data_IF_788297034804
#
_entry.id   IF_788297034804
#
_cell.length_a   1.000
_cell.length_b   1.000
_cell.length_c   1.000
_cell.angle_alpha   90.00
_cell.angle_beta   90.00
_cell.angle_gamma   90.00
#
_symmetry.space_group_name_H-M   'P 1'
#
loop_
_entity.id
_entity.type
_entity.pdbx_description
1 polymer ?
#
# COMPACT_ATOMS: atom_id res chain seq x y z
N UNK A 1 -18.80 -37.46 -35.34
CA UNK A 1 -19.75 -36.09 -34.48
C UNK A 1 -18.48 -35.48 -34.24
N UNK A 2 -18.41 -34.15 -34.71
CA UNK A 2 -17.47 -33.07 -34.34
C UNK A 2 -18.37 -32.13 -33.22
N UNK A 3 -18.34 -32.07 -32.06
CA UNK A 3 -18.35 -31.07 -31.02
C UNK A 3 -17.65 -29.58 -31.73
N UNK A 4 -18.83 -28.87 -32.33
CA UNK A 4 -19.09 -27.22 -32.49
C UNK A 4 -18.93 -26.27 -31.09
N UNK A 5 -18.00 -26.14 -30.68
CA UNK A 5 -17.64 -25.32 -29.27
C UNK A 5 -18.29 -23.83 -29.80
N UNK A 6 -19.37 -23.86 -29.22
CA UNK A 6 -19.87 -22.10 -29.79
C UNK A 6 -19.27 -21.48 -29.00
N UNK A 7 -18.40 -20.54 -29.27
CA UNK A 7 -17.95 -19.65 -28.07
C UNK A 7 -18.71 -18.50 -28.66
N UNK A 8 -20.04 -18.37 -27.22
CA UNK A 8 -20.17 -17.24 -27.03
C UNK A 8 -19.92 -15.93 -27.08
N UNK A 9 -19.95 -15.32 -28.21
CA UNK A 9 -19.11 -13.55 -28.28
C UNK A 9 -19.94 -12.75 -28.02
N UNK A 10 -21.21 -12.65 -27.23
CA UNK A 10 -21.81 -11.72 -26.41
C UNK A 10 -21.95 -12.35 -24.46
N UNK A 11 -20.71 -12.97 -24.24
CA UNK A 11 -20.47 -12.26 -23.09
C UNK A 11 -19.77 -11.18 -22.86
N UNK A 12 -19.68 -10.03 -23.11
CA UNK A 12 -19.06 -8.71 -22.40
C UNK A 12 -20.43 -8.34 -21.37
N UNK A 13 -20.07 -9.03 -20.25
CA UNK A 13 -20.33 -8.69 -19.09
C UNK A 13 -19.92 -7.34 -18.91
N UNK A 14 -20.56 -6.27 -18.79
CA UNK A 14 -20.12 -5.10 -18.16
C UNK A 14 -19.57 -5.21 -16.98
N UNK A 15 -18.25 -4.46 -16.50
CA UNK A 15 -17.41 -5.27 -15.13
C UNK A 15 -18.42 -4.73 -13.84
N UNK A 16 -18.57 -5.53 -13.22
CA UNK A 16 -19.60 -5.25 -12.32
C UNK A 16 -18.61 -4.83 -10.71
N UNK A 17 -18.99 -3.69 -10.31
CA UNK A 17 -18.96 -3.36 -8.78
C UNK A 17 -18.39 -4.25 -7.98
N UNK A 18 -17.33 -4.16 -7.26
CA UNK A 18 -17.04 -5.25 -6.60
C UNK A 18 -18.15 -4.92 -4.96
N UNK A 19 -19.07 -6.01 -4.85
CA UNK A 19 -19.82 -6.17 -4.00
C UNK A 19 -19.12 -6.19 -2.44
N UNK A 20 -17.50 -6.09 -2.22
CA UNK A 20 -16.84 -6.07 -0.99
C UNK A 20 -17.14 -4.45 -0.27
N UNK A 21 -17.41 -4.38 0.61
CA UNK A 21 -17.27 -3.84 1.62
C UNK A 21 -16.15 -3.01 1.97
N UNK A 22 -15.80 -1.98 2.17
CA UNK A 22 -14.82 -1.03 2.36
C UNK A 22 -13.80 -1.59 3.78
N UNK A 23 -12.28 -1.42 3.69
CA UNK A 23 -11.56 -2.04 4.87
C UNK A 23 -12.16 -1.19 6.12
N UNK A 24 -12.26 -1.74 6.96
CA UNK A 24 -13.19 -1.12 8.38
C UNK A 24 -11.64 -1.22 8.93
N UNK A 25 -10.94 -0.03 9.43
CA UNK A 25 -10.09 0.07 10.94
C UNK A 25 -10.32 -0.72 12.04
N UNK A 26 -9.84 -1.26 12.81
CA UNK A 26 -9.75 -2.00 14.22
C UNK A 26 -10.60 -0.69 15.00
N UNK A 27 -11.82 -1.52 15.31
CA UNK A 27 -12.65 0.02 16.76
C UNK A 27 -12.20 0.29 17.99
N UNK A 28 -10.83 -0.52 18.12
CA UNK A 28 -10.01 0.07 19.04
C UNK A 28 -9.43 1.49 19.50
N UNK A 29 -9.29 2.31 20.76
CA UNK A 29 -9.19 3.50 21.03
C UNK A 29 -7.34 3.90 20.00
N UNK A 30 -6.50 2.60 20.59
CA UNK A 30 -5.03 2.71 20.11
C UNK A 30 -5.43 2.39 17.80
N UNK A 31 -5.90 2.28 17.52
CA UNK A 31 -6.17 1.90 16.30
C UNK A 31 -6.49 3.26 15.85
N UNK A 32 -7.17 3.81 15.90
CA UNK A 32 -8.31 5.27 16.15
C UNK A 32 -7.37 6.27 15.64
N UNK A 33 -6.27 6.54 16.73
CA UNK A 33 -5.42 7.31 17.27
C UNK A 33 -4.34 7.34 15.63
N UNK A 34 -4.00 6.16 16.21
CA UNK A 34 -2.75 5.87 14.96
C UNK A 34 -2.92 5.54 13.50
N UNK A 35 -4.74 5.86 13.28
CA UNK A 35 -4.59 6.00 11.29
C UNK A 35 -4.95 7.60 11.46
N UNK A 36 -4.68 7.77 12.20
CA UNK A 36 -4.55 9.67 11.93
C UNK A 36 -3.01 10.11 12.31
N UNK A 37 -2.59 9.64 13.19
CA UNK A 37 -1.18 9.82 13.43
C UNK A 37 -0.46 9.19 12.51
N UNK A 38 -0.21 8.40 11.85
CA UNK A 38 0.64 7.62 10.95
C UNK A 38 1.06 8.28 9.98
N UNK A 39 0.28 8.88 9.05
CA UNK A 39 0.59 9.92 7.93
C UNK A 39 1.35 10.81 8.60
N UNK A 40 1.16 11.77 9.34
CA UNK A 40 1.98 12.84 9.79
C UNK A 40 3.32 12.12 10.35
N UNK A 41 3.11 10.78 10.89
CA UNK A 41 4.36 10.24 11.70
C UNK A 41 5.25 9.90 10.12
N UNK A 42 4.61 9.50 9.12
CA UNK A 42 5.66 9.30 8.14
C UNK A 42 6.40 10.18 6.79
N UNK A 43 5.13 11.42 6.88
CA UNK A 43 5.60 12.63 6.43
C UNK A 43 6.61 13.67 7.47
N UNK A 44 6.63 13.39 8.59
CA UNK A 44 7.50 13.83 9.75
C UNK A 44 9.12 13.00 9.62
N UNK A 45 8.98 12.12 9.33
CA UNK A 45 10.21 10.65 9.13
C UNK A 45 10.68 11.71 7.61
N UNK A 46 9.84 11.71 6.56
CA UNK A 46 10.23 12.38 5.35
C UNK A 46 11.08 13.39 5.06
N UNK A 47 10.12 14.22 5.62
CA UNK A 47 10.52 15.95 5.79
C UNK A 47 11.85 16.12 6.95
N UNK A 48 12.18 15.55 7.67
CA UNK A 48 13.39 15.44 8.84
C UNK A 48 14.45 14.77 7.55
N UNK A 49 14.13 13.58 6.63
CA UNK A 49 15.49 13.32 5.80
C UNK A 49 15.60 13.78 4.58
N UNK A 50 14.55 14.70 4.18
CA UNK A 50 14.44 15.71 2.93
C UNK A 50 15.97 16.67 2.32
N UNK A 51 16.77 17.26 3.56
CA UNK A 51 17.98 17.82 3.30
C UNK A 51 18.96 16.99 2.74
N UNK A 52 18.69 15.37 3.47
CA UNK A 52 19.91 14.03 3.28
C UNK A 52 19.62 13.83 2.18
N UNK A 53 18.10 13.77 1.71
CA UNK A 53 17.50 12.92 0.20
C UNK A 53 17.72 13.78 -0.94
N UNK A 54 18.02 15.42 -0.93
CA UNK A 54 18.75 16.54 -1.71
C UNK A 54 20.09 16.32 -2.22
N UNK A 55 21.01 16.35 -1.02
CA UNK A 55 22.33 15.83 -0.89
C UNK A 55 22.79 14.51 -1.73
N UNK A 56 22.10 13.57 -0.80
CA UNK A 56 22.52 12.32 -0.68
C UNK A 56 21.51 10.99 -1.03
N UNK A 57 21.43 11.36 -2.26
CA UNK A 57 19.93 10.38 -2.54
C UNK A 57 20.08 8.88 -1.97
N UNK A 58 20.35 8.31 -2.57
CA UNK A 58 20.80 6.92 -2.37
C UNK A 58 21.44 6.01 -0.73
N UNK A 59 22.24 6.47 0.13
CA UNK A 59 22.31 6.60 1.43
C UNK A 59 21.33 6.39 2.44
N UNK A 60 20.71 8.19 1.65
CA UNK A 60 19.27 8.42 2.56
C UNK A 60 18.04 7.54 2.15
N UNK A 61 17.84 7.18 0.95
CA UNK A 61 16.63 6.32 1.15
C UNK A 61 16.93 4.74 1.31
N UNK A 62 18.28 4.71 1.28
CA UNK A 62 18.30 3.14 1.87
C UNK A 62 18.59 3.05 3.35
N UNK A 63 18.64 3.99 4.39
CA UNK A 63 18.23 3.82 5.40
C UNK A 63 17.36 4.69 6.31
N UNK A 64 16.71 5.40 5.49
CA UNK A 64 14.76 5.41 5.80
C UNK A 64 14.13 4.03 5.08
N UNK A 65 14.76 3.14 4.30
CA UNK A 65 13.67 1.94 4.17
C UNK A 65 13.19 1.15 5.18
N UNK A 66 14.54 0.99 6.32
CA UNK A 66 13.89 0.42 7.78
C UNK A 66 12.84 1.39 8.33
N UNK A 67 13.13 2.48 8.96
CA UNK A 67 11.91 3.43 10.03
C UNK A 67 10.84 3.23 9.01
N UNK A 68 10.86 3.73 7.49
CA UNK A 68 9.69 3.60 7.05
C UNK A 68 8.82 2.06 7.31
N UNK A 69 9.42 1.48 6.83
CA UNK A 69 8.87 -0.23 6.75
C UNK A 69 8.69 -0.51 8.59
N UNK A 70 9.03 0.16 9.46
CA UNK A 70 8.75 -0.28 10.87
C UNK A 70 7.37 0.28 11.11
N UNK A 71 6.94 2.11 10.33
CA UNK A 71 6.14 2.79 10.50
C UNK A 71 4.77 2.73 9.67
N UNK A 72 4.79 1.04 8.78
CA UNK A 72 4.03 0.70 7.89
C UNK A 72 3.31 -0.63 8.62
N UNK A 73 4.39 -1.43 8.93
CA UNK A 73 3.92 -2.68 9.79
C UNK A 73 3.49 -2.42 11.22
N UNK A 74 3.61 -1.30 11.84
CA UNK A 74 2.97 -0.89 12.84
C UNK A 74 1.45 -0.69 12.23
N UNK A 75 1.35 0.22 11.58
CA UNK A 75 0.27 0.58 10.70
C UNK A 75 -0.53 -0.40 10.46
N UNK A 76 -0.16 -1.72 9.58
CA UNK A 76 -0.88 -2.68 9.39
C UNK A 76 -1.30 -3.70 10.71
N UNK A 77 -0.68 -3.99 11.52
CA UNK A 77 -0.79 -4.61 12.57
C UNK A 77 -1.31 -4.28 13.55
N UNK A 78 -1.39 -2.97 13.90
CA UNK A 78 -2.40 -1.77 14.77
C UNK A 78 -3.70 -1.43 14.27
N UNK A 79 -3.97 -1.39 13.41
CA UNK A 79 -5.23 -0.66 12.57
C UNK A 79 -5.90 -1.46 11.82
N UNK A 80 -5.22 -2.28 11.09
CA UNK A 80 -6.11 -3.29 10.15
C UNK A 80 -6.21 -4.75 10.19
N UNK A 81 -7.30 -5.15 10.32
CA UNK A 81 -7.32 -6.60 9.80
C UNK A 81 -6.78 -7.42 9.14
N UNK A 82 -6.09 -8.62 9.46
CA UNK A 82 -5.10 -9.54 8.85
C UNK A 82 -5.85 -9.89 7.71
N UNK A 83 -5.47 -10.35 6.40
CA UNK A 83 -5.92 -11.11 5.28
C UNK A 83 -6.29 -12.41 6.02
N UNK A 84 -7.99 -13.06 5.55
CA UNK A 84 -8.91 -13.56 5.75
C UNK A 84 -9.24 -14.02 7.83
N UNK A 85 -9.04 -12.48 8.42
CA UNK A 85 -9.69 -12.32 9.75
C UNK A 85 -10.80 -11.25 9.40
N UNK A 86 -11.78 -12.58 9.46
CA UNK A 86 -13.22 -11.73 9.64
C UNK A 86 -13.17 -11.35 11.29
N UNK A 87 -13.90 -10.39 11.65
CA UNK A 87 -14.30 -10.05 13.15
C UNK A 87 -15.10 -10.64 13.55
N UNK A 88 -15.39 -12.22 13.50
CA UNK A 88 -15.81 -12.98 14.31
C UNK A 88 -15.50 -12.53 15.67
N UNK A 89 -16.32 -11.35 16.12
CA UNK A 89 -16.95 -11.96 17.50
C UNK A 89 -17.51 -13.15 18.04
N UNK A 90 -16.21 -14.09 18.07
CA UNK A 90 -16.51 -15.67 18.92
C UNK A 90 -17.19 -14.97 19.72
N UNK A 91 -18.49 -15.77 19.46
CA UNK A 91 -19.26 -15.91 20.68
C UNK A 91 -18.71 -17.53 21.57
N UNK A 92 -18.50 -17.46 22.29
CA UNK A 92 -17.43 -18.39 23.09
C UNK A 92 -18.63 -19.19 23.38
N UNK A 93 -19.26 -20.07 22.75
CA UNK A 93 -20.11 -21.19 23.11
C UNK A 93 -19.52 -21.97 24.74
N UNK A 94 -20.65 -21.56 25.79
CA UNK A 94 -19.76 -22.16 27.00
C UNK A 94 -20.02 -23.63 26.97
N UNK A 95 -18.59 -24.35 27.26
CA UNK A 95 -18.64 -26.25 27.22
C UNK A 95 -17.56 -26.28 27.12
N UNK A 96 -16.53 -25.97 25.99
CA UNK A 96 -15.26 -26.73 25.81
C UNK A 96 -13.68 -26.80 26.37
N UNK A 97 -13.71 -27.87 26.63
CA UNK A 97 -12.63 -28.30 27.61
C UNK A 97 -11.18 -27.48 27.36
N UNK A 98 -10.70 -26.68 28.18
CA UNK A 98 -9.44 -26.11 28.02
C UNK A 98 -8.16 -27.23 28.12
N UNK A 99 -8.06 -27.82 26.50
CA UNK A 99 -6.54 -27.71 26.12
C UNK A 99 -5.53 -26.77 26.40
N UNK A 100 -4.67 -27.37 26.61
CA UNK A 100 -2.78 -26.18 27.00
C UNK A 100 -2.55 -25.52 25.61
N UNK A 101 -3.86 -24.39 25.33
CA UNK A 101 -3.25 -23.47 23.81
C UNK A 101 -2.48 -22.30 24.49
N UNK A 102 -1.31 -21.96 23.67
CA UNK A 102 -0.78 -20.69 23.76
C UNK A 102 -1.72 -19.50 24.26
N UNK A 103 -0.77 -18.84 24.94
CA UNK A 103 -1.64 -17.84 25.64
C UNK A 103 -2.41 -16.91 24.80
N UNK A 104 -3.59 -16.71 25.20
CA UNK A 104 -4.89 -16.15 24.11
C UNK A 104 -4.43 -14.46 23.42
N UNK A 105 -2.99 -14.02 24.07
CA UNK A 105 -2.02 -12.79 23.70
C UNK A 105 -1.36 -13.36 22.83
N UNK A 106 -0.56 -14.19 23.10
CA UNK A 106 0.63 -14.70 21.76
C UNK A 106 -0.33 -15.28 20.49
N UNK A 107 -1.83 -15.95 20.62
CA UNK A 107 -1.90 -16.43 19.98
C UNK A 107 -2.57 -15.34 18.64
N UNK A 108 -3.45 -13.99 19.30
CA UNK A 108 -3.52 -12.70 18.76
C UNK A 108 -2.53 -11.85 18.11
N UNK A 109 -1.29 -11.56 18.37
CA UNK A 109 -0.25 -11.08 18.21
C UNK A 109 0.47 -12.22 16.88
N UNK A 110 0.89 -12.98 17.24
CA UNK A 110 0.91 -14.40 15.89
C UNK A 110 0.40 -13.80 14.58
N UNK A 111 -1.00 -14.06 14.66
CA UNK A 111 -2.15 -13.66 13.82
C UNK A 111 -2.12 -12.35 13.41
N UNK A 112 -1.32 -11.13 13.40
CA UNK A 112 -0.77 -9.98 12.89
C UNK A 112 0.26 -10.13 12.25
N UNK A 113 1.25 -10.30 13.21
CA UNK A 113 2.87 -10.21 12.96
C UNK A 113 2.78 -11.20 11.51
N UNK A 114 2.26 -12.41 11.70
CA UNK A 114 3.06 -13.23 10.04
C UNK A 114 2.78 -12.71 9.12
N UNK A 115 0.82 -12.21 9.19
CA UNK A 115 0.89 -11.53 7.50
C UNK A 115 1.55 -10.28 7.15
N UNK A 116 1.95 -9.35 8.25
CA UNK A 116 2.66 -8.01 8.59
C UNK A 116 4.09 -8.46 7.96
N UNK A 117 4.56 -9.73 8.12
CA UNK A 117 5.98 -10.16 7.73
C UNK A 117 5.73 -10.84 6.33
N UNK A 118 4.62 -11.76 6.03
CA UNK A 118 4.72 -12.23 4.77
C UNK A 118 4.67 -11.03 3.31
N UNK A 119 3.40 -9.99 4.31
CA UNK A 119 3.28 -8.72 3.11
C UNK A 119 4.35 -7.48 2.70
N UNK A 120 5.05 -7.71 3.99
CA UNK A 120 6.56 -7.17 3.60
C UNK A 120 7.69 -7.80 2.93
N UNK A 121 7.64 -9.10 2.82
CA UNK A 121 8.40 -10.35 2.01
C UNK A 121 7.64 -9.98 0.58
N UNK A 122 6.46 -9.85 0.22
CA UNK A 122 5.77 -9.96 -0.91
C UNK A 122 5.85 -8.76 -1.48
N UNK A 123 5.95 -7.18 -0.83
CA UNK A 123 6.27 -5.97 -0.96
C UNK A 123 7.62 -5.94 -1.41
N UNK A 124 8.55 -6.78 -0.94
CA UNK A 124 9.89 -6.31 -1.33
C UNK A 124 10.62 -7.24 -2.17
N UNK A 125 10.29 -8.17 -2.58
CA UNK A 125 10.44 -9.54 -3.57
C UNK A 125 9.56 -9.10 -4.60
N UNK A 126 8.22 -8.49 -4.74
CA UNK A 126 7.29 -8.63 -5.79
C UNK A 126 6.79 -7.08 -6.16
N UNK A 127 6.40 -6.90 -5.05
CA UNK A 127 6.17 -5.37 -5.55
C UNK A 127 7.34 -4.39 -6.31
N UNK A 128 8.39 -3.87 -5.17
CA UNK A 128 9.48 -3.51 -5.58
C UNK A 128 9.90 -3.41 -6.99
N UNK A 129 10.14 -4.85 -7.59
CA UNK A 129 10.87 -5.19 -8.86
C UNK A 129 9.53 -4.68 -10.05
N UNK A 130 8.72 -4.88 -9.46
CA UNK A 130 7.55 -4.86 -10.69
C UNK A 130 7.22 -2.89 -10.50
N UNK A 131 7.60 -2.44 -9.54
CA UNK A 131 7.58 -0.65 -9.56
C UNK A 131 9.02 -0.30 -9.92
N UNK A 132 9.72 -0.47 -9.87
CA UNK A 132 11.39 -0.06 -10.48
C UNK A 132 10.97 -0.23 -12.16
N UNK A 133 10.58 -1.79 -12.43
CA UNK A 133 10.41 -1.73 -13.86
C UNK A 133 9.10 -1.01 -14.32
N UNK A 134 8.27 -0.65 -13.69
CA UNK A 134 6.84 0.41 -14.21
C UNK A 134 8.13 1.59 -14.38
N UNK A 135 8.39 2.23 -13.06
CA UNK A 135 9.47 3.98 -13.39
C UNK A 135 10.24 3.67 -14.52
N UNK A 136 10.84 2.55 -14.50
CA UNK A 136 11.84 1.95 -15.65
C UNK A 136 10.97 2.68 -17.96
N UNK A 137 10.01 1.85 -17.69
CA UNK A 137 9.48 2.17 -18.62
C UNK A 137 8.50 3.57 -18.57
N UNK A 138 7.72 4.29 -17.69
CA UNK A 138 7.88 5.40 -16.97
C UNK A 138 8.89 6.77 -17.96
N UNK A 139 10.06 5.96 -18.04
CA UNK A 139 11.05 7.06 -18.40
C UNK A 139 12.23 7.28 -17.28
N UNK A 140 12.15 6.43 -16.73
CA UNK A 140 13.55 6.65 -15.30
C UNK A 140 15.02 5.82 -16.42
N UNK A 141 16.23 6.24 -15.72
CA UNK A 141 16.77 5.77 -16.52
C UNK A 141 17.74 4.25 -16.79
N UNK A 142 17.41 3.51 -17.68
CA UNK A 142 17.91 2.13 -17.56
C UNK A 142 19.88 1.93 -17.28
N UNK A 143 20.47 2.58 -17.73
CA UNK A 143 21.96 2.33 -17.81
C UNK A 143 22.43 3.11 -16.87
N UNK A 144 22.30 4.04 -16.19
CA UNK A 144 22.72 5.15 -14.86
C UNK A 144 21.50 4.56 -13.66
N UNK A 145 21.82 5.04 -12.90
CA UNK A 145 20.99 5.54 -11.40
C UNK A 145 20.17 4.49 -10.94
N UNK A 146 20.82 3.30 -11.58
CA UNK A 146 19.84 2.00 -10.94
C UNK A 146 19.57 1.67 -9.91
N UNK A 147 20.34 2.22 -8.51
CA UNK A 147 19.94 1.81 -7.34
C UNK A 147 18.78 3.47 -6.84
N UNK A 148 18.72 4.09 -7.60
CA UNK A 148 18.05 5.43 -7.01
C UNK A 148 16.59 4.64 -7.37
N UNK A 149 16.83 4.45 -8.90
CA UNK A 149 15.10 3.69 -9.41
C UNK A 149 14.94 2.77 -8.49
N UNK A 150 15.59 1.78 -7.91
CA UNK A 150 15.33 0.54 -7.26
C UNK A 150 14.64 1.10 -5.88
N UNK A 151 15.59 1.67 -5.31
CA UNK A 151 15.57 2.34 -3.75
C UNK A 151 13.90 3.31 -4.10
N UNK A 152 13.72 4.11 -4.53
CA UNK A 152 12.19 4.84 -5.57
C UNK A 152 11.06 4.32 -5.48
N UNK A 153 11.57 2.98 -6.05
CA UNK A 153 10.22 1.85 -6.35
C UNK A 153 10.44 0.94 -4.87
N UNK A 154 11.51 0.89 -4.13
CA UNK A 154 11.03 0.25 -2.72
C UNK A 154 10.07 1.18 -1.98
N UNK A 155 10.22 2.73 -2.06
CA UNK A 155 9.84 3.22 -1.28
C UNK A 155 7.98 3.47 -1.98
N UNK A 156 7.93 3.83 -3.06
CA UNK A 156 6.85 3.35 -3.52
C UNK A 156 6.06 2.11 -2.72
N UNK A 157 6.30 1.01 -2.89
CA UNK A 157 5.94 -0.27 -2.37
C UNK A 157 5.72 -0.65 -0.87
N UNK A 158 6.33 0.01 -0.33
CA UNK A 158 6.23 0.22 0.69
C UNK A 158 5.43 1.32 1.05
N UNK A 159 4.48 2.55 0.87
CA UNK A 159 3.99 3.09 1.23
C UNK A 159 2.35 2.49 0.25
N UNK A 160 2.42 2.10 -0.81
CA UNK A 160 1.51 1.69 -1.68
C UNK A 160 0.69 0.41 -1.33
N UNK A 161 2.01 -0.70 -1.48
CA UNK A 161 1.52 -2.55 -1.89
C UNK A 161 1.33 -2.79 -0.39
N UNK A 162 2.25 -2.59 0.21
CA UNK A 162 2.27 -3.18 1.95
C UNK A 162 0.75 -3.30 2.68
N UNK A 163 0.23 -2.34 2.78
CA UNK A 163 -1.10 -1.98 2.98
C UNK A 163 -2.21 -3.26 2.91
N UNK A 164 -2.07 -2.96 1.17
CA UNK A 164 -2.82 -3.77 0.75
C UNK A 164 -3.10 -5.80 0.55
N UNK A 165 -1.52 -5.69 0.36
CA UNK A 165 -0.80 -7.25 0.37
C UNK A 165 -1.25 -7.85 1.98
N UNK A 166 -1.67 -6.78 3.38
CA UNK A 166 -1.88 -6.64 4.31
C UNK A 166 -3.56 -7.52 4.03
N UNK A 167 -4.26 -6.33 4.12
CA UNK A 167 -5.52 -7.16 4.05
C UNK A 167 -6.25 -7.67 3.03
N UNK A 168 -5.71 -6.90 1.53
CA UNK A 168 -6.47 -8.24 0.90
C UNK A 168 -5.65 -9.51 0.50
N UNK A 169 -4.34 -9.93 0.83
CA UNK A 169 -3.81 -10.85 0.58
C UNK A 169 -2.96 -10.98 -1.08
N UNK A 170 -3.06 -11.97 -1.62
CA UNK A 170 -2.69 -12.29 -3.03
C UNK A 170 -3.80 -12.38 -3.72
N UNK A 171 -4.86 -12.59 -3.64
CA UNK A 171 -6.41 -12.30 -4.00
C UNK A 171 -6.23 -11.87 -5.54
N UNK A 172 -6.13 -13.07 -6.64
CA UNK A 172 -6.28 -12.59 -8.02
C UNK A 172 -7.40 -11.90 -8.03
N UNK A 173 -9.05 -11.72 -8.15
CA UNK A 173 -9.93 -11.22 -7.97
C UNK A 173 -9.90 -9.74 -7.55
N UNK A 174 -9.58 -9.86 -6.40
CA UNK A 174 -9.43 -8.31 -5.85
C UNK A 174 -8.69 -7.49 -6.07
N UNK A 175 -7.21 -7.98 -6.79
CA UNK A 175 -6.13 -7.46 -7.45
C UNK A 175 -7.05 -6.41 -8.66
N UNK A 176 -7.49 -7.71 -9.57
CA UNK A 176 -8.37 -7.07 -10.67
C UNK A 176 -9.11 -6.05 -10.54
N UNK A 177 -9.88 -5.87 -9.64
CA UNK A 177 -11.12 -5.23 -9.04
C UNK A 177 -10.43 -3.52 -8.99
N UNK A 178 -9.14 -3.88 -7.94
CA UNK A 178 -8.86 -2.79 -7.11
C UNK A 178 -7.94 -1.74 -8.50
N UNK A 179 -7.77 -2.70 -9.35
CA UNK A 179 -6.57 -2.33 -10.90
C UNK A 179 -7.94 -1.63 -11.68
N UNK A 180 -8.88 -1.85 -11.89
CA UNK A 180 -10.37 -1.97 -12.87
C UNK A 180 -10.93 -0.45 -11.75
N UNK A 181 -10.50 0.11 -10.43
CA UNK A 181 -10.81 1.32 -9.86
C UNK A 181 -12.69 0.67 -9.54
N UNK A 182 -12.55 -0.62 -9.22
CA UNK A 182 -14.02 -1.23 -8.98
C UNK A 182 -14.76 -1.07 -7.24
N UNK A 183 -13.30 -1.29 -6.84
CA UNK A 183 -12.83 -1.84 -5.34
C UNK A 183 -13.78 -0.29 -4.57
N UNK A 184 -14.67 -0.11 -3.58
CA UNK A 184 -14.66 0.84 -2.70
C UNK A 184 -13.37 2.07 -1.82
N UNK A 185 -13.60 2.47 -2.27
CA UNK A 185 -12.36 3.85 -1.69
C UNK A 185 -12.35 3.62 0.46
N UNK A 186 -10.84 3.23 0.67
CA UNK A 186 -10.80 2.85 1.71
C UNK A 186 -9.45 3.96 2.26
N UNK A 187 -8.78 4.00 3.56
CA UNK A 187 -7.56 4.57 3.68
C UNK A 187 -6.06 3.27 3.14
N UNK A 188 -6.52 2.53 2.99
CA UNK A 188 -5.72 1.89 2.26
C UNK A 188 -5.11 1.60 0.99
N UNK A 189 -6.92 1.61 -0.13
CA UNK A 189 -6.58 1.72 -1.43
C UNK A 189 -6.98 3.42 -1.43
N UNK A 190 -7.47 4.50 -0.70
CA UNK A 190 -6.85 5.95 -1.01
C UNK A 190 -5.33 6.24 -0.88
N UNK A 191 -4.58 5.42 0.09
CA UNK A 191 -2.90 5.52 0.09
C UNK A 191 -2.31 4.98 -1.20
N UNK A 192 -3.05 3.94 -1.92
CA UNK A 192 -2.18 3.58 -2.81
C UNK A 192 -2.36 4.84 -3.89
N UNK A 193 -3.61 5.50 -4.41
CA UNK A 193 -4.21 6.24 -5.32
C UNK A 193 -3.19 7.41 -4.89
N UNK A 194 -3.55 7.62 -3.92
CA UNK A 194 -2.65 8.72 -3.95
C UNK A 194 -1.35 8.90 -3.72
N UNK A 195 -0.69 7.67 -3.52
CA UNK A 195 0.99 7.22 -3.90
C UNK A 195 0.97 7.59 -5.48
N UNK A 196 0.87 7.21 -6.21
CA UNK A 196 0.66 6.41 -7.63
C UNK A 196 0.69 8.21 -8.13
N UNK A 197 -0.58 8.99 -7.85
CA UNK A 197 -0.68 10.61 -8.40
C UNK A 197 0.24 11.41 -8.11
N UNK A 198 1.02 11.14 -6.57
CA UNK A 198 1.59 12.22 -5.92
C UNK A 198 2.74 11.72 -7.06
N UNK A 199 3.75 10.19 -6.56
CA UNK A 199 4.32 10.41 -7.49
C UNK A 199 4.90 10.72 -9.16
N UNK A 200 3.47 10.95 -9.93
CA UNK A 200 3.39 11.19 -11.02
C UNK A 200 3.27 12.69 -11.22
N UNK A 201 2.29 13.30 -9.97
CA UNK A 201 2.61 14.73 -10.20
C UNK A 201 4.26 15.35 -10.03
N UNK A 202 4.66 14.31 -9.12
CA UNK A 202 6.47 14.30 -8.72
C UNK A 202 7.03 14.35 -10.10
N UNK A 203 6.77 13.57 -11.00
CA UNK A 203 7.94 13.62 -12.69
C UNK A 203 7.43 15.22 -13.22
N UNK A 204 6.74 15.78 -12.58
CA UNK A 204 6.20 17.19 -13.90
C UNK A 204 7.04 18.34 -13.41
N UNK A 205 8.28 18.20 -12.05
CA UNK A 205 8.98 19.31 -12.02
C UNK A 205 10.23 19.32 -12.40
N UNK A 206 10.52 17.81 -12.72
CA UNK A 206 12.13 17.50 -13.30
C UNK A 206 12.27 17.92 -14.85
N UNK A 207 11.72 18.09 -15.88
CA UNK A 207 11.53 18.47 -17.14
C UNK A 207 11.57 20.06 -17.25
N UNK A 208 11.13 21.02 -16.04
CA UNK A 208 10.89 21.95 -16.26
C UNK A 208 12.72 22.44 -15.22
N UNK A 209 13.24 22.04 -15.03
CA UNK A 209 14.96 21.45 -14.91
C UNK A 209 15.21 22.90 -14.34
N UNK A 210 14.61 23.54 -13.43
CA UNK A 210 15.51 24.87 -12.47
C UNK A 210 16.68 25.35 -12.10
N UNK A 211 17.51 24.21 -12.33
CA UNK A 211 18.49 23.97 -12.05
C UNK A 211 18.88 23.78 -10.60
N UNK A 212 18.19 23.34 -9.88
CA UNK A 212 17.99 22.84 -8.59
C UNK A 212 18.22 21.07 -7.88
N UNK A 213 18.58 21.16 -7.09
CA UNK A 213 19.35 19.76 -6.62
C UNK A 213 17.94 18.54 -6.00
N UNK A 214 16.93 19.69 -5.78
CA UNK A 214 15.60 18.83 -5.16
C UNK A 214 15.04 18.53 -6.20
N UNK A 215 15.09 18.79 -7.51
CA UNK A 215 14.83 18.75 -8.98
C UNK A 215 15.27 16.82 -9.50
N UNK A 216 16.37 16.63 -9.09
CA UNK A 216 16.90 15.92 -9.80
C UNK A 216 16.53 14.33 -9.14
N UNK A 217 16.64 13.72 -10.10
CA UNK A 217 16.01 12.17 -9.43
C UNK A 217 16.51 11.42 -8.75
N UNK A 218 15.80 10.82 -7.63
CA UNK A 218 14.85 10.19 -7.95
C UNK A 218 14.27 11.59 -6.94
N UNK A 219 14.37 12.56 -5.89
CA UNK A 219 13.88 13.64 -5.24
C UNK A 219 12.27 13.69 -5.11
N UNK A 220 12.05 14.58 -6.31
CA UNK A 220 10.27 14.98 -6.91
C UNK A 220 9.51 14.21 -6.47
N UNK A 221 9.42 12.72 -7.02
CA UNK A 221 9.20 11.43 -7.60
C UNK A 221 8.54 11.17 -5.87
N UNK A 222 9.94 10.64 -4.92
CA UNK A 222 9.66 9.83 -3.90
C UNK A 222 8.65 11.05 -2.95
N UNK A 223 9.14 12.70 -3.08
CA UNK A 223 8.40 13.94 -2.58
C UNK A 223 7.08 13.51 -3.16
N UNK A 224 6.88 13.15 -4.44
CA UNK A 224 5.32 13.38 -4.58
C UNK A 224 4.28 12.30 -3.53
N UNK A 225 5.22 10.82 -3.95
CA UNK A 225 4.65 9.81 -3.28
C UNK A 225 4.59 9.68 -1.69
N UNK A 226 4.76 10.14 -0.97
CA UNK A 226 5.16 10.66 0.42
C UNK A 226 3.88 11.67 0.61
N UNK A 227 3.88 12.84 0.02
CA UNK A 227 3.00 13.57 0.31
C UNK A 227 1.64 12.75 -0.24
N UNK A 228 1.69 12.00 -1.32
CA UNK A 228 0.67 11.71 -1.91
C UNK A 228 -0.56 10.43 -1.15
N UNK A 229 0.35 9.97 -0.59
CA UNK A 229 0.53 8.70 0.45
C UNK A 229 -0.45 9.28 1.34
N UNK A 230 -0.23 10.62 2.01
CA UNK A 230 -0.35 11.28 3.02
C UNK A 230 -2.09 11.45 2.70
N UNK A 231 -2.05 12.07 1.79
CA UNK A 231 -3.25 12.84 1.80
C UNK A 231 -4.60 11.90 0.71
N UNK A 232 -3.67 10.61 0.24
CA UNK A 232 -4.28 9.86 -0.43
C UNK A 232 -5.34 8.89 0.66
N UNK A 233 -4.59 8.49 1.49
CA UNK A 233 -5.11 7.36 3.03
C UNK A 233 -5.95 8.02 3.72
N UNK A 234 -5.80 9.32 4.14
CA UNK A 234 -6.92 10.67 4.54
C UNK A 234 -7.94 10.85 4.12
N UNK A 235 -7.77 11.35 2.94
CA UNK A 235 -9.21 11.55 1.90
C UNK A 235 -10.24 9.91 1.46
N UNK A 236 -9.70 8.84 1.64
CA UNK A 236 -10.05 7.55 1.10
C UNK A 236 -10.47 7.05 2.84
N UNK A 237 -10.31 7.43 3.73
CA UNK A 237 -10.44 7.18 5.14
C UNK A 237 -11.30 8.20 5.53
N UNK A 238 -11.88 9.02 5.13
CA UNK A 238 -12.43 10.23 5.80
C UNK A 238 -13.73 10.55 4.96
N UNK A 239 -13.59 11.17 3.91
CA UNK A 239 -14.51 11.84 2.82
C UNK A 239 -14.73 11.14 1.65
N UNK A 240 -13.94 10.27 1.04
CA UNK A 240 -14.37 9.38 0.28
C UNK A 240 -14.67 7.89 0.39
N UNK A 241 -14.72 7.37 1.55
CA UNK A 241 -14.79 6.10 2.19
C UNK A 241 -16.51 5.54 1.82
N UNK A 242 -16.31 4.61 1.12
CA UNK A 242 -16.79 3.51 0.84
C UNK A 242 -18.24 4.13 -0.50
N UNK A 243 -17.34 5.77 -0.86
CA UNK A 243 -17.51 6.32 -2.46
C UNK A 243 -16.59 5.05 -4.03
N UNK A 244 -17.34 4.29 -4.81
CA UNK A 244 -16.97 3.58 -5.61
C UNK A 244 -16.74 4.79 -7.04
N UNK A 245 -15.31 4.57 -7.89
CA UNK A 245 -15.31 5.17 -9.48
C UNK A 245 -16.36 4.96 -9.73
N UNK A 246 -17.31 5.93 -10.28
CA UNK A 246 -18.39 5.22 -11.56
C UNK A 246 -17.96 5.60 -12.89
N UNK A 247 -17.86 5.19 -13.88
CA UNK A 247 -16.78 5.54 -15.14
C UNK A 247 -18.15 4.94 -16.80
#
# INVERSE_FOLDING_TARGET
MASTTTINANATSKPQPSTAAPVEPLKNDTARLYTHIHPLLVLSLYAFTFPALVADPVPTLLTTLAPLAVLQIAFVAVCLPPTGGTPTIRKQKPGEKKGRAPGKLEQGLNSKIVPAFLSLLLTTLAATPLLTATLVLFGAPVTTHHSHTLLCGAHIALLSTLPLVYVHGVDGETWRQLLALLLPMDDVYGGLIGTVLGAWLGAVPIPLDWDREWQKWPVTIVTGAYIGSAIGKLLGGTLLKGKKIMF
#
